data_IF_047689538100
#
_entry.id   IF_047689538100
#
_cell.length_a   1.000
_cell.length_b   1.000
_cell.length_c   1.000
_cell.angle_alpha   90.00
_cell.angle_beta   90.00
_cell.angle_gamma   90.00
#
_symmetry.space_group_name_H-M   'P 1'
#
loop_
_entity.id
_entity.type
_entity.pdbx_description
1 polymer ?
#
# COMPACT_ATOMS: atom_id res chain seq x y z
N UNK A 1 -12.62 61.88 27.30
CA UNK A 1 -11.36 61.43 26.59
C UNK A 1 -11.85 59.97 26.82
N UNK A 2 -12.94 59.01 25.48
CA UNK A 2 -12.57 57.86 25.65
C UNK A 2 -11.71 56.92 25.11
N UNK A 3 -10.97 56.09 25.44
CA UNK A 3 -9.47 55.57 24.48
C UNK A 3 -10.66 54.07 23.64
N UNK A 4 -10.81 54.13 22.62
CA UNK A 4 -10.90 53.19 21.97
C UNK A 4 -9.86 52.12 21.88
N UNK A 5 -9.78 50.97 22.53
CA UNK A 5 -9.05 50.01 22.43
C UNK A 5 -9.23 49.09 21.33
N UNK A 6 -8.61 49.40 19.95
CA UNK A 6 -8.95 48.23 19.01
C UNK A 6 -7.64 47.36 19.05
N UNK A 7 -8.75 46.01 19.25
CA UNK A 7 -8.01 44.77 19.43
C UNK A 7 -7.94 44.44 17.86
N UNK A 8 -6.74 44.11 17.46
CA UNK A 8 -6.29 43.58 16.73
C UNK A 8 -6.36 42.34 16.56
N UNK A 9 -7.16 41.28 15.77
CA UNK A 9 -7.33 39.99 15.97
C UNK A 9 -6.13 39.85 14.77
N UNK A 10 -5.20 39.11 15.56
CA UNK A 10 -4.04 38.52 14.41
C UNK A 10 -4.72 37.00 13.94
N UNK A 11 -4.89 37.27 12.81
CA UNK A 11 -5.29 35.80 12.06
C UNK A 11 -4.11 35.20 11.84
N UNK A 12 -3.49 34.39 12.71
CA UNK A 12 -2.75 33.18 12.44
C UNK A 12 -3.22 32.61 10.97
N UNK A 13 -1.82 32.40 10.30
CA UNK A 13 -1.60 31.98 8.93
C UNK A 13 -2.38 30.44 9.11
N UNK A 14 -3.26 29.59 8.90
CA UNK A 14 -3.54 28.35 8.30
C UNK A 14 -2.39 27.27 7.50
N UNK A 15 -1.24 27.01 8.47
CA UNK A 15 -0.15 26.82 7.91
C UNK A 15 -0.89 25.41 6.75
N UNK A 16 -0.41 25.10 5.34
CA UNK A 16 -0.81 23.81 4.70
C UNK A 16 -0.18 22.48 5.24
N UNK A 17 -0.54 21.17 5.50
CA UNK A 17 0.07 20.32 5.71
C UNK A 17 0.85 20.11 5.06
N UNK A 18 2.38 19.80 5.53
CA UNK A 18 3.42 19.83 4.81
C UNK A 18 3.67 18.03 4.83
N UNK A 19 3.53 17.44 3.28
CA UNK A 19 3.45 16.02 3.59
C UNK A 19 5.20 16.04 2.86
N UNK A 20 6.32 14.94 3.10
CA UNK A 20 7.51 14.42 3.41
C UNK A 20 7.46 13.58 2.13
N UNK A 21 8.27 13.36 1.29
CA UNK A 21 8.55 12.31 0.31
C UNK A 21 9.99 11.22 0.88
N UNK A 22 10.90 11.51 1.92
CA UNK A 22 11.66 10.54 2.50
C UNK A 22 11.51 10.67 4.16
N UNK A 23 11.46 9.21 3.75
CA UNK A 23 11.45 8.16 4.98
C UNK A 23 12.12 8.41 6.20
N UNK A 24 13.70 8.38 5.75
CA UNK A 24 14.26 9.16 6.91
C UNK A 24 13.93 10.47 7.80
N UNK A 25 13.31 11.46 7.24
CA UNK A 25 13.14 12.70 7.05
C UNK A 25 11.88 12.03 8.38
N UNK A 26 10.66 11.63 7.81
CA UNK A 26 9.56 11.43 8.33
C UNK A 26 9.71 10.64 9.62
N UNK A 27 10.55 9.68 9.64
CA UNK A 27 10.88 9.17 11.46
C UNK A 27 11.49 9.93 12.09
N UNK A 28 12.56 10.87 11.63
CA UNK A 28 13.30 11.22 12.71
C UNK A 28 11.98 12.76 13.16
N UNK A 29 11.28 13.01 11.89
CA UNK A 29 10.02 14.18 12.80
C UNK A 29 9.36 13.58 13.52
N UNK A 30 8.75 12.69 13.06
CA UNK A 30 7.41 11.72 13.95
C UNK A 30 8.47 11.53 15.68
N UNK A 31 9.51 10.88 15.62
CA UNK A 31 10.14 10.69 16.80
C UNK A 31 10.41 11.78 17.54
N UNK A 32 11.06 13.47 17.03
CA UNK A 32 11.14 14.27 17.78
C UNK A 32 10.09 14.71 18.56
N UNK A 33 8.66 15.39 17.14
CA UNK A 33 7.52 15.65 17.87
C UNK A 33 6.75 14.25 18.22
N UNK A 34 6.76 13.22 18.69
CA UNK A 34 6.23 12.11 18.88
C UNK A 34 5.03 12.16 18.88
N UNK A 35 4.62 12.01 16.98
CA UNK A 35 3.58 12.09 16.56
C UNK A 35 3.53 10.92 15.41
N UNK A 36 2.37 9.82 15.25
CA UNK A 36 2.31 8.77 14.17
C UNK A 36 2.97 9.40 13.41
N UNK A 37 3.15 8.38 11.95
CA UNK A 37 3.61 8.88 10.85
C UNK A 37 2.23 8.15 10.19
N UNK A 38 1.50 9.21 9.02
CA UNK A 38 0.55 8.79 8.35
C UNK A 38 0.79 8.96 7.00
N UNK A 39 1.42 7.72 6.52
CA UNK A 39 1.92 7.17 4.92
C UNK A 39 0.86 7.01 3.89
N UNK A 40 0.99 7.57 2.73
CA UNK A 40 -0.08 7.86 1.84
C UNK A 40 0.50 6.78 0.69
N UNK A 41 -0.25 6.08 0.45
CA UNK A 41 1.11 5.20 -0.92
C UNK A 41 -0.24 5.48 -2.10
N UNK A 42 -0.09 6.24 -2.83
CA UNK A 42 -1.03 6.77 -3.89
C UNK A 42 -0.02 6.37 -5.20
N UNK A 43 -0.93 6.55 -5.96
CA UNK A 43 -0.72 6.90 -7.74
C UNK A 43 -1.17 8.33 -8.13
N UNK A 44 -0.70 9.00 -7.67
CA UNK A 44 -1.21 10.38 -7.91
C UNK A 44 -1.20 11.20 -9.03
N UNK A 45 -1.09 10.63 -10.38
CA UNK A 45 -1.62 11.21 -11.27
C UNK A 45 -2.33 9.79 -13.13
N UNK A 46 -2.56 8.66 -11.57
CA UNK A 46 -3.31 7.98 -12.49
C UNK A 46 -4.64 7.38 -11.45
N UNK A 47 -4.46 6.84 -10.32
CA UNK A 47 -5.50 6.18 -9.69
C UNK A 47 -6.91 7.14 -9.61
N UNK A 48 -7.98 6.85 -10.01
CA UNK A 48 -8.91 7.74 -9.63
C UNK A 48 -9.18 8.10 -7.74
N UNK A 49 -9.28 6.78 -7.36
CA UNK A 49 -9.40 6.70 -5.57
C UNK A 49 -8.54 7.67 -4.81
N UNK A 50 -7.43 7.76 -5.46
CA UNK A 50 -6.30 8.22 -4.87
C UNK A 50 -6.76 10.14 -5.32
N UNK A 51 -6.74 10.21 -6.19
CA UNK A 51 -7.36 11.62 -6.65
C UNK A 51 -8.45 12.04 -5.91
N UNK A 52 -9.79 11.35 -5.18
CA UNK A 52 -10.36 11.13 -4.76
C UNK A 52 -10.23 11.88 -3.46
N UNK A 53 -9.08 10.92 -2.41
CA UNK A 53 -8.83 10.58 -1.09
C UNK A 53 -8.24 12.29 -1.02
N UNK A 54 -7.40 12.87 -1.80
CA UNK A 54 -6.70 14.06 -1.90
C UNK A 54 -7.97 14.93 -2.37
N UNK A 55 -8.63 14.63 -2.57
CA UNK A 55 -9.00 16.15 -3.24
C UNK A 55 -10.28 16.48 -1.86
N UNK A 56 -11.31 14.89 -1.53
CA UNK A 56 -12.18 15.23 -0.53
C UNK A 56 -11.60 15.14 1.11
N UNK A 57 -10.51 14.69 0.95
CA UNK A 57 -10.11 14.51 2.34
C UNK A 57 -8.82 15.71 2.60
N UNK A 58 -7.87 15.36 1.99
CA UNK A 58 -6.51 15.49 2.14
C UNK A 58 -5.92 17.24 2.23
N UNK A 59 -6.85 17.40 1.38
CA UNK A 59 -6.80 18.98 0.80
C UNK A 59 -7.89 19.81 1.53
N UNK A 60 -8.31 19.06 2.48
CA UNK A 60 -10.01 20.35 3.90
C UNK A 60 -9.14 20.65 4.55
N UNK A 61 -9.23 21.98 4.65
CA UNK A 61 -8.96 22.49 5.95
C UNK A 61 -8.90 21.58 7.37
N UNK A 62 -10.24 21.23 7.33
CA UNK A 62 -10.36 20.53 8.59
C UNK A 62 -9.12 18.79 8.98
N UNK A 63 -8.98 18.44 7.80
CA UNK A 63 -7.77 17.55 7.91
C UNK A 63 -6.62 17.97 7.98
N UNK A 64 -6.02 18.97 7.13
CA UNK A 64 -4.88 19.98 7.60
C UNK A 64 -4.58 20.23 8.89
N UNK A 65 -5.58 20.86 9.46
CA UNK A 65 -5.92 21.04 11.01
C UNK A 65 -5.59 19.88 12.18
N UNK A 66 -5.99 18.80 11.62
CA UNK A 66 -6.17 17.65 12.61
C UNK A 66 -4.29 17.37 12.29
N UNK A 67 -4.36 17.09 11.13
CA UNK A 67 -2.85 16.39 10.14
C UNK A 67 -1.64 17.45 11.35
N UNK A 68 -2.08 18.40 11.05
CA UNK A 68 -1.06 19.59 12.07
C UNK A 68 -0.67 18.96 13.18
N UNK A 69 -1.76 19.04 13.72
CA UNK A 69 -1.73 18.81 15.06
C UNK A 69 -1.18 17.24 15.80
N UNK A 70 -1.40 16.08 14.86
CA UNK A 70 -1.48 14.91 15.45
C UNK A 70 -0.42 14.04 14.91
N UNK A 71 -0.35 14.56 13.15
CA UNK A 71 0.50 13.19 12.35
C UNK A 71 1.76 14.47 11.82
N UNK A 72 2.84 13.35 11.55
CA UNK A 72 3.73 13.89 10.22
C UNK A 72 3.08 12.77 9.06
N UNK A 73 2.79 13.83 7.64
CA UNK A 73 3.00 13.08 6.42
C UNK A 73 4.13 12.48 5.37
N UNK A 74 3.43 11.46 5.03
CA UNK A 74 4.55 10.83 4.33
C UNK A 74 3.86 10.92 2.72
N UNK A 75 4.19 11.02 1.49
CA UNK A 75 3.30 10.66 0.65
C UNK A 75 4.39 9.64 -0.08
N UNK A 76 4.48 8.07 -0.64
CA UNK A 76 4.65 7.16 -1.30
C UNK A 76 3.73 6.93 -2.84
N UNK A 77 4.35 8.02 -3.88
CA UNK A 77 3.67 8.04 -4.60
C UNK A 77 4.81 7.19 -5.49
N UNK A 78 3.70 6.74 -6.63
CA UNK A 78 4.11 5.42 -7.82
C UNK A 78 3.41 6.13 -9.12
N UNK A 79 3.71 7.50 -9.08
CA UNK A 79 3.38 7.77 -10.90
C UNK A 79 3.64 7.29 -12.09
N UNK A 80 2.74 6.74 -12.92
CA UNK A 80 3.15 7.04 -14.01
C UNK A 80 3.40 7.75 -15.22
N UNK A 81 3.22 8.94 -14.76
CA UNK A 81 3.60 10.54 -15.79
C UNK A 81 4.67 11.07 -15.43
N UNK A 82 5.06 11.24 -14.18
CA UNK A 82 5.51 12.19 -12.85
C UNK A 82 7.03 11.96 -13.18
N UNK A 83 8.19 12.12 -13.66
CA UNK A 83 9.72 11.78 -13.02
C UNK A 83 10.11 12.08 -11.68
N UNK A 84 10.62 10.82 -11.42
CA UNK A 84 11.47 10.52 -9.88
C UNK A 84 12.43 9.93 -10.01
N UNK A 85 12.91 10.13 -8.87
CA UNK A 85 14.80 9.97 -9.32
C UNK A 85 15.08 8.23 -9.11
N UNK A 86 15.63 7.24 -9.53
CA UNK A 86 15.79 6.10 -9.36
C UNK A 86 16.39 5.82 -8.01
N UNK A 87 16.65 6.91 -7.12
CA UNK A 87 16.61 6.19 -5.25
C UNK A 87 15.24 6.71 -4.71
N UNK A 88 14.81 7.86 -5.43
CA UNK A 88 12.98 7.59 -4.84
C UNK A 88 12.08 6.64 -5.19
N UNK A 89 12.18 5.89 -6.42
CA UNK A 89 11.74 4.77 -7.20
C UNK A 89 12.12 3.58 -6.30
N UNK A 90 13.90 3.69 -5.66
CA UNK A 90 13.86 2.39 -4.96
C UNK A 90 13.71 2.67 -3.14
N UNK A 91 13.16 3.69 -3.05
CA UNK A 91 13.05 4.19 -1.28
C UNK A 91 11.28 3.49 -1.55
N UNK A 92 10.45 4.38 -2.49
CA UNK A 92 9.15 4.15 -2.44
C UNK A 92 8.74 2.37 -2.44
N UNK A 93 9.62 1.72 -3.48
CA UNK A 93 9.32 0.36 -3.50
C UNK A 93 9.64 -0.45 -2.53
N UNK A 94 11.49 -0.14 -1.83
CA UNK A 94 11.09 -0.83 -0.36
C UNK A 94 10.06 -0.41 0.56
N UNK A 95 9.66 0.39 0.52
CA UNK A 95 8.33 0.89 1.60
C UNK A 95 7.30 0.12 0.85
N UNK A 96 6.79 0.41 0.21
CA UNK A 96 5.60 -0.99 -0.10
C UNK A 96 5.88 -1.93 0.21
N UNK A 97 7.29 -3.26 -0.50
CA UNK A 97 7.50 -4.47 0.35
C UNK A 97 7.39 -4.43 1.56
N UNK A 98 8.12 -3.50 2.38
CA UNK A 98 8.30 -3.61 3.92
C UNK A 98 6.80 -3.31 4.31
N UNK A 99 5.79 -3.11 3.68
CA UNK A 99 4.48 -2.97 4.06
C UNK A 99 3.11 -3.51 3.62
N UNK A 100 4.04 -4.64 2.52
CA UNK A 100 3.04 -5.17 1.76
C UNK A 100 1.65 -4.86 1.03
N UNK A 101 2.18 -3.41 0.19
CA UNK A 101 1.12 -3.40 -0.35
C UNK A 101 0.77 -3.62 -1.14
N UNK A 102 -0.82 -3.72 -1.55
CA UNK A 102 -1.19 -4.88 -2.96
C UNK A 102 -2.17 -3.74 -3.87
N UNK A 103 -2.18 -2.42 -3.41
CA UNK A 103 -3.44 -1.79 -4.00
C UNK A 103 -3.63 0.17 -3.50
N UNK A 104 -4.16 0.69 -4.46
CA UNK A 104 -3.97 2.68 -4.07
C UNK A 104 -5.51 2.69 -4.08
N UNK A 105 -5.63 3.69 -3.22
CA UNK A 105 -4.86 4.12 -2.25
C UNK A 105 -4.88 3.35 -0.50
N UNK A 106 -3.44 3.28 0.05
CA UNK A 106 -3.46 2.23 0.85
C UNK A 106 -2.51 3.54 2.28
N UNK A 107 -3.60 3.64 3.06
CA UNK A 107 -2.96 4.57 4.00
C UNK A 107 -2.79 3.94 5.66
N UNK A 108 -1.51 3.74 6.08
CA UNK A 108 -0.59 3.26 7.09
C UNK A 108 -0.85 4.35 8.11
N UNK A 109 -1.04 4.00 8.92
CA UNK A 109 -0.49 4.54 9.85
C UNK A 109 0.55 3.84 11.18
N UNK A 110 1.77 4.41 11.26
CA UNK A 110 2.95 4.18 12.05
C UNK A 110 3.47 4.98 12.99
N UNK A 111 4.54 4.01 13.91
CA UNK A 111 5.00 5.10 15.37
C UNK A 111 6.34 5.24 14.72
N UNK A 112 6.91 6.18 15.47
CA UNK A 112 8.19 6.51 15.03
C UNK A 112 9.26 5.33 15.20
N UNK A 113 8.80 4.03 15.86
CA UNK A 113 9.70 3.14 15.53
C UNK A 113 9.91 2.10 14.07
N UNK A 114 9.04 2.63 13.31
CA UNK A 114 8.19 1.58 12.10
C UNK A 114 7.16 0.31 12.73
N UNK A 115 6.87 0.60 13.97
CA UNK A 115 5.23 -0.53 13.83
C UNK A 115 4.16 0.37 13.58
N UNK A 116 3.46 -0.91 12.54
CA UNK A 116 2.43 -0.46 12.69
C UNK A 116 0.83 -0.30 13.30
N UNK A 117 0.42 0.77 13.61
CA UNK A 117 -0.64 1.11 14.19
C UNK A 117 -1.68 0.65 13.47
N UNK A 118 -2.41 1.14 12.28
CA UNK A 118 -3.25 0.57 11.46
C UNK A 118 -2.97 0.66 10.10
N UNK A 119 -4.22 0.20 9.46
CA UNK A 119 -4.50 0.60 8.00
C UNK A 119 -5.64 0.81 7.32
N UNK A 120 -5.76 1.86 6.47
CA UNK A 120 -7.26 1.99 6.03
C UNK A 120 -7.19 2.43 4.49
N UNK A 121 -7.94 3.17 3.90
CA UNK A 121 -7.94 3.16 2.41
C UNK A 121 -9.23 4.35 2.44
N UNK A 122 -9.23 4.69 1.28
CA UNK A 122 -10.46 5.46 0.43
C UNK A 122 -11.50 5.13 1.40
N UNK A 123 -12.32 6.32 2.02
CA UNK A 123 -13.38 6.21 2.63
C UNK A 123 -14.61 7.38 2.34
N UNK A 124 -16.04 6.65 2.03
CA UNK A 124 -16.75 8.12 1.54
C UNK A 124 -17.23 8.90 3.28
N UNK A 125 -17.26 10.22 3.04
CA UNK A 125 -17.73 11.01 3.84
C UNK A 125 -17.03 12.30 4.12
N UNK A 126 -16.40 12.43 3.83
CA UNK A 126 -15.52 13.63 3.69
C UNK A 126 -14.22 13.53 4.94
N UNK A 127 -13.77 14.92 5.48
CA UNK A 127 -12.91 14.78 6.36
C UNK A 127 -13.15 14.56 7.55
N UNK A 128 -14.35 14.86 7.78
CA UNK A 128 -14.69 15.03 9.56
C UNK A 128 -14.61 12.95 9.54
N UNK A 129 -15.86 12.29 8.86
CA UNK A 129 -15.66 10.84 8.87
C UNK A 129 -14.04 9.97 8.49
N UNK A 130 -13.67 10.76 7.59
CA UNK A 130 -11.94 10.32 8.08
C UNK A 130 -11.06 10.34 8.89
N UNK A 131 -11.17 11.66 9.45
CA UNK A 131 -10.84 12.04 11.13
C UNK A 131 -11.12 11.35 12.28
N UNK A 132 -12.25 11.31 12.20
CA UNK A 132 -13.31 10.13 12.62
C UNK A 132 -12.54 8.69 13.22
N UNK A 133 -12.29 7.83 10.99
CA UNK A 133 -11.70 6.93 11.29
C UNK A 133 -9.97 6.42 12.09
N UNK A 134 -9.29 7.79 11.70
CA UNK A 134 -7.97 8.07 12.13
C UNK A 134 -8.33 8.04 13.63
N UNK A 135 -8.60 8.64 14.28
CA UNK A 135 -8.74 8.77 15.66
C UNK A 135 -9.12 7.23 16.67
N UNK A 136 -10.02 6.81 15.76
CA UNK A 136 -10.20 5.18 15.89
C UNK A 136 -9.15 4.37 15.89
N UNK A 137 -8.39 4.33 15.17
CA UNK A 137 -7.07 3.79 14.61
C UNK A 137 -6.04 4.25 15.82
N UNK A 138 -5.95 5.34 15.84
CA UNK A 138 -4.96 6.26 16.74
C UNK A 138 -5.08 5.59 18.26
N UNK A 139 -6.18 5.81 18.71
CA UNK A 139 -6.42 6.09 20.35
C UNK A 139 -6.07 6.77 20.73
N UNK A 140 -5.24 6.48 21.98
CA UNK A 140 -4.91 7.63 22.91
C UNK A 140 -3.13 8.22 22.39
N UNK A 141 -3.03 7.52 21.13
CA UNK A 141 -1.89 8.73 20.10
C UNK A 141 -2.65 9.73 19.78
N UNK A 142 -3.61 10.09 19.96
CA UNK A 142 -4.33 11.22 19.36
C UNK A 142 -4.02 12.50 20.50
N UNK A 143 -2.94 13.51 20.64
CA UNK A 143 -3.04 14.89 21.13
C UNK A 143 -3.89 16.05 21.00
N UNK A 144 -4.63 16.21 19.92
CA UNK A 144 -5.59 17.13 20.12
C UNK A 144 -6.29 16.59 18.92
N UNK A 145 -8.30 16.07 20.09
CA UNK A 145 -9.05 15.60 19.25
C UNK A 145 -9.79 16.65 18.36
N UNK A 146 -10.27 16.11 16.90
CA UNK A 146 -10.83 17.00 16.67
C UNK A 146 -12.25 16.99 16.98
N UNK A 147 -12.97 18.24 17.37
CA UNK A 147 -14.01 18.33 18.12
C UNK A 147 -15.61 18.39 17.17
N UNK A 148 -15.27 18.17 15.84
CA UNK A 148 -16.83 17.82 14.70
C UNK A 148 -17.04 16.35 14.58
N UNK A 149 -15.82 15.53 14.98
CA UNK A 149 -16.08 14.18 15.16
C UNK A 149 -16.88 13.49 16.13
N UNK A 150 -18.18 14.15 16.41
CA UNK A 150 -19.65 13.52 17.25
C UNK A 150 -19.37 12.21 17.19
N UNK A 151 -19.11 11.72 18.22
CA UNK A 151 -20.02 10.15 18.28
C UNK A 151 -21.30 9.71 17.77
N UNK A 152 -21.42 9.69 16.22
CA UNK A 152 -22.73 9.50 15.80
C UNK A 152 -22.86 7.83 16.44
N UNK A 153 -23.00 7.61 17.41
CA UNK A 153 -23.96 6.03 17.61
C UNK A 153 -25.39 6.37 17.25
N UNK A 154 -25.31 5.91 16.02
CA UNK A 154 -26.94 6.04 15.27
C UNK A 154 -26.96 5.10 14.08
N UNK A 155 -27.82 4.10 14.71
CA UNK A 155 -28.38 3.22 13.72
C UNK A 155 -28.69 4.08 12.32
N UNK A 156 -29.25 3.01 11.53
CA UNK A 156 -29.66 3.44 10.18
C UNK A 156 -31.10 3.65 10.09
N UNK A 157 -31.08 4.84 9.18
CA UNK A 157 -32.51 5.29 8.82
C UNK A 157 -32.78 5.26 7.49
N UNK A 158 -32.51 4.32 6.47
CA UNK A 158 -33.45 4.97 4.99
C UNK A 158 -33.70 5.37 4.41
N UNK A 159 -32.82 5.69 3.20
CA UNK A 159 -33.19 5.91 1.36
C UNK A 159 -32.35 7.30 1.09
N UNK A 160 -31.65 7.43 0.09
CA UNK A 160 -30.96 7.37 -0.96
C UNK A 160 -30.32 6.88 -1.48
N UNK A 161 -30.45 6.69 -3.05
CA UNK A 161 -29.88 5.83 -3.98
C UNK A 161 -28.44 6.68 -4.40
N UNK A 162 -27.68 5.88 -3.79
CA UNK A 162 -25.70 6.70 -4.29
C UNK A 162 -25.97 5.59 -5.23
N UNK A 163 -25.49 5.47 -6.55
CA UNK A 163 -24.64 4.47 -7.37
C UNK A 163 -23.83 3.43 -6.86
N UNK A 164 -24.27 2.21 -7.62
CA UNK A 164 -24.03 1.02 -6.54
C UNK A 164 -21.91 0.79 -6.60
N UNK A 165 -21.53 0.53 -5.66
CA UNK A 165 -20.24 0.58 -5.54
C UNK A 165 -19.98 -0.81 -6.56
N UNK A 166 -18.76 -1.20 -6.86
CA UNK A 166 -17.93 -2.13 -7.73
C UNK A 166 -18.20 -2.58 -6.54
N UNK A 167 -18.51 -4.25 -6.53
CA UNK A 167 -18.39 -5.20 -5.73
C UNK A 167 -16.57 -5.68 -4.98
N UNK A 168 -16.97 -5.41 -3.95
CA UNK A 168 -15.63 -5.96 -2.56
C UNK A 168 -15.45 -7.07 -3.13
N UNK A 169 -13.74 -7.15 -3.21
CA UNK A 169 -13.74 -8.61 -3.39
C UNK A 169 -13.60 -9.10 -1.94
N UNK A 170 -14.49 -10.24 -1.60
CA UNK A 170 -14.59 -11.07 -0.51
C UNK A 170 -13.65 -11.84 -0.27
N UNK A 171 -12.37 -11.20 0.30
CA UNK A 171 -11.60 -12.30 0.83
C UNK A 171 -11.94 -13.46 2.35
N UNK A 172 -12.71 -14.63 1.64
CA UNK A 172 -12.48 -15.73 2.52
C UNK A 172 -11.46 -16.80 2.36
N UNK A 173 -10.75 -16.75 3.50
CA UNK A 173 -9.88 -17.90 3.42
C UNK A 173 -8.97 -17.44 3.57
N UNK A 174 -7.63 -18.66 4.21
CA UNK A 174 -6.44 -18.93 4.51
C UNK A 174 -5.17 -17.82 4.31
N UNK A 175 -4.44 -17.93 5.21
CA UNK A 175 -3.29 -17.02 5.34
C UNK A 175 -2.57 -17.51 4.58
N UNK A 176 -2.53 -17.39 2.79
CA UNK A 176 -1.00 -17.43 2.44
C UNK A 176 -0.16 -16.57 2.21
N UNK A 177 1.06 -17.07 2.48
CA UNK A 177 1.54 -15.75 2.30
C UNK A 177 1.60 -14.68 1.28
N UNK A 178 2.35 -13.65 1.23
CA UNK A 178 2.44 -13.01 0.17
C UNK A 178 3.64 -13.42 -0.75
N UNK A 179 3.35 -13.47 -2.23
CA UNK A 179 4.59 -13.67 -3.46
C UNK A 179 5.96 -12.69 -3.51
N UNK A 180 5.84 -11.73 -2.36
CA UNK A 180 6.58 -10.47 -2.59
C UNK A 180 7.87 -11.04 -1.76
N UNK A 181 7.84 -12.40 -0.97
CA UNK A 181 9.30 -12.87 -0.50
C UNK A 181 10.17 -13.38 -1.37
N UNK A 182 9.66 -13.29 -2.81
CA UNK A 182 10.19 -14.03 -3.84
C UNK A 182 10.49 -13.01 -5.13
N UNK A 183 10.79 -11.43 -4.47
CA UNK A 183 11.77 -10.95 -5.73
C UNK A 183 12.80 -10.96 -6.26
N UNK A 184 12.75 -11.35 -7.43
CA UNK A 184 14.37 -12.11 -7.85
C UNK A 184 14.04 -13.33 -8.69
N UNK A 185 12.81 -14.23 -8.71
CA UNK A 185 12.96 -15.21 -9.14
C UNK A 185 12.30 -14.49 -10.64
N UNK A 186 13.24 -14.65 -11.94
CA UNK A 186 13.08 -14.12 -12.94
C UNK A 186 13.17 -15.68 -13.97
N UNK A 187 11.64 -15.34 -15.28
CA UNK A 187 12.08 -16.80 -15.72
C UNK A 187 12.98 -15.88 -17.04
N UNK A 188 13.65 -16.47 -17.57
CA UNK A 188 14.72 -16.45 -18.29
C UNK A 188 14.28 -16.21 -20.23
N UNK A 189 14.04 -17.90 -19.87
CA UNK A 189 13.64 -18.35 -21.18
C UNK A 189 12.97 -19.61 -20.95
N UNK A 190 12.65 -20.36 -21.66
CA UNK A 190 12.32 -21.37 -22.08
C UNK A 190 12.54 -21.92 -23.44
N UNK A 191 13.02 -23.68 -22.79
CA UNK A 191 13.86 -23.93 -24.09
C UNK A 191 13.39 -25.43 -24.34
N UNK A 192 14.09 -26.30 -25.69
CA UNK A 192 13.72 -27.26 -25.57
C UNK A 192 12.71 -27.92 -26.52
N UNK A 193 11.93 -29.06 -27.19
CA UNK A 193 10.92 -29.60 -27.57
C UNK A 193 9.98 -30.12 -26.84
N UNK A 194 8.44 -29.92 -27.85
CA UNK A 194 7.28 -29.95 -27.10
C UNK A 194 6.94 -31.08 -25.77
N UNK A 195 7.85 -31.91 -26.12
CA UNK A 195 8.00 -33.14 -25.30
C UNK A 195 8.63 -33.02 -23.94
N UNK A 196 10.05 -32.44 -23.81
CA UNK A 196 11.00 -32.04 -23.64
C UNK A 196 11.49 -30.54 -23.09
N UNK A 197 10.25 -29.88 -22.46
CA UNK A 197 10.77 -27.93 -22.13
C UNK A 197 11.35 -28.39 -21.10
N UNK A 198 12.41 -27.17 -21.23
CA UNK A 198 13.11 -26.95 -19.87
C UNK A 198 13.10 -25.31 -19.50
N UNK A 199 12.90 -24.86 -18.70
CA UNK A 199 12.40 -23.50 -17.81
C UNK A 199 14.36 -22.92 -17.41
N UNK A 200 14.61 -21.69 -17.90
CA UNK A 200 15.98 -21.49 -17.50
C UNK A 200 15.01 -19.80 -16.67
N UNK A 201 14.91 -20.61 -15.26
CA UNK A 201 15.21 -19.45 -14.34
C UNK A 201 16.28 -18.91 -13.68
N UNK A 202 16.34 -17.35 -13.39
CA UNK A 202 18.17 -17.00 -13.19
C UNK A 202 19.03 -17.41 -13.86
N UNK A 203 19.80 -18.24 -13.41
CA UNK A 203 20.98 -18.93 -13.64
C UNK A 203 20.76 -20.52 -13.54
N UNK A 204 19.42 -21.10 -13.51
CA UNK A 204 19.11 -22.50 -13.65
C UNK A 204 18.31 -23.09 -14.28
N UNK A 205 18.44 -24.31 -14.61
CA UNK A 205 17.53 -24.79 -15.82
C UNK A 205 16.72 -26.34 -15.02
N UNK A 206 15.64 -25.91 -15.48
CA UNK A 206 14.62 -26.89 -14.35
C UNK A 206 13.98 -27.72 -15.77
N UNK A 207 13.96 -28.69 -15.40
CA UNK A 207 12.35 -29.25 -16.11
C UNK A 207 11.46 -29.53 -15.44
N UNK A 208 10.24 -30.41 -16.00
CA UNK A 208 8.62 -30.16 -14.99
C UNK A 208 9.20 -31.32 -13.59
N UNK A 209 8.87 -31.26 -12.75
CA UNK A 209 9.21 -31.98 -11.16
C UNK A 209 10.50 -31.54 -11.15
N UNK A 210 11.45 -31.15 -11.09
CA UNK A 210 12.86 -30.60 -11.11
C UNK A 210 12.89 -29.55 -9.68
N UNK A 211 13.97 -29.65 -8.94
CA UNK A 211 13.52 -28.53 -7.90
C UNK A 211 14.96 -28.35 -7.58
N UNK A 212 15.12 -26.98 -7.68
CA UNK A 212 16.35 -25.97 -7.56
C UNK A 212 16.84 -25.42 -6.36
N UNK A 213 17.36 -24.43 -5.84
CA UNK A 213 17.68 -23.63 -4.94
C UNK A 213 18.40 -22.35 -5.80
N UNK A 214 17.62 -21.28 -5.71
CA UNK A 214 17.73 -20.29 -6.56
C UNK A 214 18.13 -19.21 -5.82
N UNK A 215 19.51 -18.45 -6.13
CA UNK A 215 19.53 -17.15 -5.76
C UNK A 215 18.72 -16.01 -5.69
N UNK A 216 18.15 -15.20 -5.01
CA UNK A 216 17.52 -14.01 -5.26
C UNK A 216 18.11 -12.92 -4.76
N UNK A 217 17.49 -11.50 -4.42
CA UNK A 217 17.88 -10.27 -3.68
C UNK A 217 18.17 -10.35 -2.16
N UNK A 218 17.44 -10.71 -1.51
CA UNK A 218 17.06 -11.41 -0.34
C UNK A 218 17.49 -12.43 0.16
N UNK A 219 18.57 -13.81 -0.31
CA UNK A 219 18.55 -14.42 0.19
C UNK A 219 18.43 -15.91 -0.89
N UNK A 220 18.46 -17.37 -0.74
CA UNK A 220 18.02 -18.30 -1.41
C UNK A 220 16.24 -18.70 -1.06
N UNK A 221 16.06 -19.41 -2.16
CA UNK A 221 15.02 -20.06 -1.71
C UNK A 221 15.06 -21.70 -2.94
N UNK A 222 14.22 -22.60 -2.68
CA UNK A 222 14.27 -23.66 -2.92
C UNK A 222 12.95 -23.98 -3.82
N UNK A 223 12.99 -24.04 -4.82
CA UNK A 223 11.59 -23.90 -5.61
C UNK A 223 11.54 -25.21 -6.44
N UNK A 224 10.12 -25.90 -6.39
CA UNK A 224 10.53 -26.86 -7.77
C UNK A 224 9.43 -26.53 -8.92
N UNK A 225 9.94 -26.93 -9.78
CA UNK A 225 8.85 -26.58 -11.07
C UNK A 225 7.76 -27.56 -11.70
N UNK A 226 6.87 -27.06 -11.25
CA UNK A 226 5.34 -27.78 -11.39
C UNK A 226 4.83 -27.96 -12.87
N UNK A 227 5.07 -26.80 -13.90
CA UNK A 227 4.40 -26.75 -15.05
C UNK A 227 5.14 -25.76 -16.21
N UNK A 228 5.03 -26.12 -17.52
CA UNK A 228 5.70 -25.30 -18.75
C UNK A 228 4.91 -24.59 -19.81
N UNK A 229 4.30 -23.48 -19.67
CA UNK A 229 3.11 -22.77 -20.23
C UNK A 229 4.21 -22.13 -21.60
N UNK A 230 3.54 -21.36 -22.17
CA UNK A 230 4.35 -21.17 -23.39
C UNK A 230 4.55 -20.41 -23.22
N UNK A 231 4.68 -19.17 -22.74
CA UNK A 231 5.34 -17.91 -22.12
C UNK A 231 5.59 -18.00 -20.48
N UNK A 232 4.50 -19.17 -20.03
CA UNK A 232 4.76 -18.86 -18.72
C UNK A 232 5.46 -20.04 -17.80
N UNK A 233 5.77 -20.06 -16.41
CA UNK A 233 5.99 -21.30 -15.64
C UNK A 233 5.59 -21.38 -14.66
N UNK A 234 4.90 -22.49 -14.24
CA UNK A 234 4.01 -22.12 -12.37
C UNK A 234 5.47 -23.11 -11.41
N UNK A 235 5.51 -22.49 -10.74
CA UNK A 235 6.50 -22.77 -10.03
C UNK A 235 6.09 -23.20 -8.20
N UNK A 236 6.82 -23.88 -7.83
CA UNK A 236 6.10 -24.22 -6.14
C UNK A 236 7.18 -24.12 -5.21
N UNK A 237 7.25 -23.00 -4.41
CA UNK A 237 8.53 -22.62 -3.14
C UNK A 237 8.21 -23.65 -2.35
N UNK A 238 9.40 -24.42 -2.03
CA UNK A 238 8.92 -26.00 -1.14
C UNK A 238 9.39 -25.30 0.34
N UNK A 239 9.51 -23.99 0.86
CA UNK A 239 9.55 -24.10 2.34
C UNK A 239 7.93 -23.37 2.35
N UNK A 240 7.41 -23.05 2.13
CA UNK A 240 6.24 -22.15 1.68
C UNK A 240 4.66 -23.03 1.81
N UNK A 241 5.08 -24.18 0.54
CA UNK A 241 4.08 -24.55 -0.36
C UNK A 241 3.68 -23.83 -1.21
N UNK A 242 4.10 -22.54 -1.48
CA UNK A 242 3.28 -20.99 -2.35
C UNK A 242 3.50 -21.45 -3.43
N UNK A 243 2.50 -21.66 -4.38
CA UNK A 243 2.50 -21.77 -6.02
C UNK A 243 2.94 -20.19 -6.45
N UNK A 244 3.81 -19.93 -7.35
CA UNK A 244 3.99 -18.53 -8.57
C UNK A 244 3.93 -19.29 -9.68
N UNK A 245 3.22 -17.95 -10.31
CA UNK A 245 3.70 -18.08 -12.11
C UNK A 245 4.53 -17.12 -12.72
N UNK A 246 5.77 -17.52 -13.17
CA UNK A 246 6.73 -16.67 -13.72
C UNK A 246 6.55 -16.46 -15.31
N UNK A 247 6.16 -15.14 -15.64
CA UNK A 247 6.31 -14.83 -17.30
C UNK A 247 7.17 -14.54 -17.45
N UNK A 248 7.51 -14.77 -19.01
CA UNK A 248 8.65 -14.55 -19.76
C UNK A 248 9.03 -13.16 -19.70
N UNK A 249 10.09 -12.52 -19.40
CA UNK A 249 10.30 -11.11 -19.52
C UNK A 249 9.69 -9.80 -18.47
N UNK A 250 9.00 -10.93 -17.41
CA UNK A 250 8.12 -10.25 -16.27
C UNK A 250 9.45 -10.14 -15.00
N UNK A 251 9.72 -9.15 -14.36
CA UNK A 251 10.45 -9.20 -13.39
C UNK A 251 9.89 -9.29 -11.76
N UNK A 252 8.68 -9.72 -11.79
CA UNK A 252 7.65 -10.49 -10.74
C UNK A 252 6.90 -11.00 -11.42
N UNK A 253 6.52 -11.96 -10.39
CA UNK A 253 5.98 -13.81 -9.88
C UNK A 253 4.14 -13.12 -9.77
N UNK A 254 3.90 -13.95 -10.52
CA UNK A 254 2.03 -13.56 -9.86
C UNK A 254 1.51 -14.89 -9.33
N UNK A 255 0.55 -15.03 -8.77
CA UNK A 255 -0.03 -15.82 -8.27
C UNK A 255 -0.85 -16.19 -8.91
N UNK A 256 -0.96 -17.46 -9.52
CA UNK A 256 -1.77 -17.86 -10.65
C UNK A 256 -3.45 -18.04 -10.43
N UNK A 257 -4.05 -17.65 -11.36
CA UNK A 257 -5.42 -17.72 -11.56
C UNK A 257 -5.81 -19.18 -11.10
N UNK A 258 -6.88 -19.83 -10.82
CA UNK A 258 -7.71 -20.53 -10.16
C UNK A 258 -8.19 -21.15 -11.41
N UNK A 259 -7.16 -22.16 -12.21
CA UNK A 259 -8.27 -22.89 -13.53
C UNK A 259 -9.27 -23.87 -12.86
N UNK A 260 -10.28 -23.67 -13.49
CA UNK A 260 -11.13 -24.45 -13.05
C UNK A 260 -10.90 -26.12 -13.28
N UNK A 261 -10.71 -26.89 -12.56
CA UNK A 261 -10.41 -28.49 -12.94
C UNK A 261 -11.60 -28.96 -13.24
N UNK A 262 -11.51 -29.16 -14.52
CA UNK A 262 -12.40 -30.32 -15.84
C UNK A 262 -13.50 -31.57 -14.54
N UNK A 263 -14.31 -31.92 -14.00
CA UNK A 263 -14.07 -33.33 -14.04
C UNK A 263 -14.02 -33.80 -15.19
N UNK A 264 -13.81 -34.75 -15.36
CA UNK A 264 -14.24 -36.13 -16.32
C UNK A 264 -14.47 -36.93 -15.09
#
# INVERSE_FOLDING_TARGET
MRFLTLLLASALPLSAATWLTDSAAAYHRARTENKPILFNFTGSDWCGWCMRLQSEVFSQPDFETFANNNLVLMEVDFPHSKPQTPTQIKANSSLASGFNIRGYPTILLVDGQGKLIGRTGYQPGGPKAYIAELQRILGNRVKVPFAGAGSSSGAPGSTASAPEPPPRPMFSGAATLPPERFTGLQLKGITGQQTRRLAIINNETLGVGESATIKISDGQVKIRLEGIGKNSVLVKVVETGQRLELQLGSLMPTTPTAVPVAKH
#
